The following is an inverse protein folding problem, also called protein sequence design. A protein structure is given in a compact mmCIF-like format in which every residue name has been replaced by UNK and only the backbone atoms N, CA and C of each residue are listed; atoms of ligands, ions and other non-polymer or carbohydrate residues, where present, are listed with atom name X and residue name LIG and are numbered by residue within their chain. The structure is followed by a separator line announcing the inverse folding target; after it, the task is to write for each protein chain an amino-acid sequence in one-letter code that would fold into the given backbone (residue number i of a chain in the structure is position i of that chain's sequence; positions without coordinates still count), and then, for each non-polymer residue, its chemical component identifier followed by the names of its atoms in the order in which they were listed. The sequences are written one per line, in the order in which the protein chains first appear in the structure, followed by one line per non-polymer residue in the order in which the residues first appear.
data_IF_024896019192
#
_entry.id   IF_024896019192
#
_cell.length_a   1.000
_cell.length_b   1.000
_cell.length_c   1.000
_cell.angle_alpha   90.00
_cell.angle_beta   90.00
_cell.angle_gamma   90.00
#
_symmetry.space_group_name_H-M   'P 1'
#
loop_
_entity.id
_entity.type
_entity.pdbx_description
1 polymer ?
#
# COMPACT_ATOMS: atom_id res chain seq x y z
N UNK A 1 17.45 9.21 5.83
CA UNK A 1 19.07 8.69 6.62
C UNK A 1 19.63 7.39 6.63
N UNK A 2 18.78 6.65 6.12
CA UNK A 2 19.19 5.22 5.42
C UNK A 2 18.24 4.57 4.74
N UNK A 3 19.03 3.80 3.97
CA UNK A 3 19.21 3.13 2.74
C UNK A 3 19.04 1.78 2.66
N UNK A 4 17.93 1.01 2.07
CA UNK A 4 18.14 -0.37 2.57
C UNK A 4 18.15 -0.95 0.97
N UNK A 5 19.34 -1.74 0.52
CA UNK A 5 19.39 -2.87 -0.99
C UNK A 5 17.80 -4.06 -0.94
N UNK A 6 16.94 -3.27 -1.30
CA UNK A 6 15.39 -3.86 -1.87
C UNK A 6 15.59 -4.80 -2.68
N UNK A 7 15.21 -5.99 -2.09
CA UNK A 7 15.22 -7.28 -2.55
C UNK A 7 13.82 -8.06 -2.84
N UNK A 8 13.38 -8.34 -4.26
CA UNK A 8 11.83 -8.58 -4.16
C UNK A 8 11.35 -9.58 -3.15
N UNK A 9 9.86 -9.28 -2.62
CA UNK A 9 9.10 -10.43 -1.77
C UNK A 9 10.02 -10.17 -0.17
N UNK A 10 11.24 -9.82 0.06
CA UNK A 10 11.91 -9.45 1.09
C UNK A 10 11.27 -8.74 2.10
N UNK A 11 12.35 -8.63 3.41
CA UNK A 11 11.71 -7.73 4.33
C UNK A 11 12.25 -6.58 4.21
N UNK A 12 13.35 -6.17 3.62
CA UNK A 12 13.76 -4.60 3.41
C UNK A 12 12.95 -4.33 2.63
N UNK A 13 12.07 -4.38 1.66
CA UNK A 13 11.32 -3.32 1.13
C UNK A 13 10.25 -2.87 1.94
N UNK A 14 9.70 -3.73 3.15
CA UNK A 14 8.90 -2.67 4.34
C UNK A 14 9.87 -1.99 5.02
N UNK A 15 11.24 -2.54 5.32
CA UNK A 15 12.26 -2.10 6.01
C UNK A 15 12.60 -0.62 5.38
N UNK A 16 12.25 -0.12 4.14
CA UNK A 16 12.69 1.05 3.59
C UNK A 16 11.47 2.18 3.66
N UNK A 17 10.27 1.05 3.65
CA UNK A 17 9.32 2.39 4.42
C UNK A 17 9.58 2.73 5.42
N UNK A 18 9.49 1.69 6.55
CA UNK A 18 9.69 2.29 8.14
C UNK A 18 10.46 3.01 8.29
N UNK A 19 12.21 3.04 7.61
CA UNK A 19 13.21 3.98 7.76
C UNK A 19 12.60 5.28 7.50
N UNK A 20 11.88 5.88 5.87
CA UNK A 20 10.67 7.03 5.55
C UNK A 20 10.43 7.12 6.72
N UNK A 21 9.57 6.48 7.48
CA UNK A 21 8.44 7.11 8.89
C UNK A 21 9.56 7.40 9.53
N UNK A 22 10.34 6.79 10.06
CA UNK A 22 11.30 7.38 11.17
C UNK A 22 11.68 8.55 11.00
N UNK A 23 12.47 8.95 9.71
CA UNK A 23 12.89 10.52 9.47
C UNK A 23 11.18 11.29 9.33
N UNK A 24 10.20 10.48 8.29
CA UNK A 24 9.20 11.65 8.68
C UNK A 24 8.58 12.30 9.89
N UNK A 25 8.43 11.13 10.62
CA UNK A 25 7.62 12.13 12.10
C UNK A 25 8.14 12.50 12.92
N UNK A 26 9.56 13.29 12.58
CA UNK A 26 10.63 14.07 12.96
C UNK A 26 10.22 15.10 13.04
N UNK A 27 9.17 15.43 11.88
CA UNK A 27 8.60 17.02 11.37
C UNK A 27 7.11 16.43 11.47
N UNK A 28 6.32 17.74 12.24
CA UNK A 28 5.51 18.35 12.90
C UNK A 28 4.09 18.43 12.26
N UNK A 29 4.87 18.74 10.97
CA UNK A 29 2.90 19.41 9.95
C UNK A 29 2.68 18.46 9.18
N UNK A 30 2.74 17.67 8.81
CA UNK A 30 2.17 16.82 8.06
C UNK A 30 0.74 15.89 9.00
N UNK A 31 -0.42 15.21 7.91
CA UNK A 31 -0.87 14.80 8.33
C UNK A 31 -0.90 13.14 7.94
N UNK A 32 -1.17 13.02 6.45
CA UNK A 32 -1.11 11.27 5.73
C UNK A 32 0.29 11.61 5.69
N UNK A 33 1.22 9.98 5.64
CA UNK A 33 1.98 9.40 4.19
C UNK A 33 1.20 8.65 3.50
N UNK A 34 2.07 8.90 2.29
CA UNK A 34 1.79 8.27 1.03
C UNK A 34 3.09 7.49 0.60
N UNK A 35 3.07 6.32 0.95
CA UNK A 35 4.17 5.19 0.25
C UNK A 35 4.30 5.02 -1.44
N UNK A 36 5.05 5.56 -2.09
CA UNK A 36 5.17 5.19 -3.59
C UNK A 36 6.21 4.33 -3.75
N UNK A 37 5.56 3.87 -5.24
CA UNK A 37 6.68 3.21 -6.06
C UNK A 37 7.01 3.77 -7.39
N UNK A 38 8.44 3.57 -7.76
CA UNK A 38 8.53 4.73 -9.04
C UNK A 38 7.48 4.31 -10.20
N UNK A 39 6.88 3.08 -10.11
CA UNK A 39 5.74 2.24 -11.73
C UNK A 39 4.83 2.60 -11.58
N UNK A 40 4.24 3.99 -9.88
CA UNK A 40 3.11 4.60 -9.58
C UNK A 40 2.69 5.78 -10.19
N UNK A 41 1.41 6.27 -10.99
CA UNK A 41 1.22 7.86 -10.86
C UNK A 41 -0.31 8.30 -10.59
N UNK A 42 -0.29 9.61 -9.75
CA UNK A 42 -1.10 9.57 -9.04
C UNK A 42 -2.30 10.15 -10.38
N UNK A 43 -3.63 9.66 -9.59
CA UNK A 43 -4.81 10.08 -10.55
C UNK A 43 -5.63 11.38 -10.46
N UNK A 44 -5.38 12.27 -8.85
CA UNK A 44 -5.62 13.43 -7.83
C UNK A 44 -4.59 14.15 -7.71
N UNK A 45 -4.86 15.27 -8.20
CA UNK A 45 -4.60 16.63 -8.37
C UNK A 45 -4.11 16.37 -6.58
N UNK A 46 -3.37 17.27 -6.24
CA UNK A 46 -2.55 17.53 -4.43
C UNK A 46 -3.89 18.63 -4.01
N UNK A 47 -4.41 19.06 -5.05
CA UNK A 47 -6.00 19.84 -4.18
C UNK A 47 -6.85 18.47 -3.73
N UNK A 48 -6.85 17.91 -4.75
CA UNK A 48 -8.18 16.72 -4.48
C UNK A 48 -7.10 15.89 -3.71
N UNK A 49 -6.21 15.66 -3.54
CA UNK A 49 -5.61 14.28 -2.20
C UNK A 49 -6.08 15.30 -0.68
N UNK A 50 -5.57 16.65 -1.03
CA UNK A 50 -5.76 17.15 0.73
C UNK A 50 -7.27 17.01 0.80
N UNK A 51 -8.19 17.42 -0.01
CA UNK A 51 -9.74 17.32 -0.13
C UNK A 51 -10.11 15.86 0.74
N UNK A 52 -10.18 14.93 -0.15
CA UNK A 52 -9.99 13.76 0.04
C UNK A 52 -9.48 13.43 1.55
N UNK A 53 -8.13 13.26 1.70
CA UNK A 53 -7.74 12.70 3.18
C UNK A 53 -7.70 13.39 4.31
N UNK A 54 -8.66 14.83 3.93
CA UNK A 54 -9.50 15.60 5.32
C UNK A 54 -10.64 15.31 5.33
N UNK A 55 -11.14 14.54 4.43
CA UNK A 55 -12.64 13.63 4.45
C UNK A 55 -11.95 12.30 5.15
N UNK A 56 -10.92 11.84 5.58
CA UNK A 56 -10.14 10.29 6.45
C UNK A 56 -10.52 10.80 7.70
N UNK A 57 -10.10 11.89 8.23
CA UNK A 57 -10.56 12.20 9.83
C UNK A 57 -9.59 11.44 10.50
N UNK A 58 -8.23 11.17 10.36
CA UNK A 58 -6.90 10.89 10.79
C UNK A 58 -7.13 9.06 10.89
N UNK A 59 -8.40 8.79 9.92
CA UNK A 59 -8.36 7.05 9.98
C UNK A 59 -7.62 6.83 8.49
N UNK A 60 -7.13 5.48 8.23
CA UNK A 60 -6.01 4.95 7.59
C UNK A 60 -6.69 4.43 6.79
N UNK A 61 -6.38 5.03 4.96
CA UNK A 61 -6.84 3.94 4.08
C UNK A 61 -5.85 2.60 3.69
N UNK A 62 -6.13 1.33 4.23
CA UNK A 62 -4.89 0.07 3.81
C UNK A 62 -6.17 -0.71 3.14
N UNK A 63 -5.37 -1.35 2.32
CA UNK A 63 -6.15 -2.61 1.89
C UNK A 63 -5.81 -3.73 2.82
N UNK A 64 -6.67 -4.44 2.96
CA UNK A 64 -7.11 -5.64 3.95
C UNK A 64 -8.30 -6.42 3.13
N UNK A 65 -8.20 -7.55 3.48
CA UNK A 65 -8.88 -9.36 3.16
C UNK A 65 -9.34 -9.65 4.19
N UNK A 66 -9.91 -10.02 5.00
CA UNK A 66 -10.63 -10.75 6.09
C UNK A 66 -10.29 -12.06 6.33
N UNK A 67 -10.08 -12.81 5.15
CA UNK A 67 -10.37 -13.78 4.52
C UNK A 67 -8.96 -14.37 4.35
N UNK A 68 -8.81 -15.66 5.20
CA UNK A 68 -7.13 -16.55 5.23
C UNK A 68 -6.71 -16.54 3.71
N UNK A 69 -5.62 -15.73 3.05
CA UNK A 69 -5.18 -15.76 2.07
C UNK A 69 -3.68 -15.73 2.18
N UNK A 70 -2.85 -16.89 1.19
CA UNK A 70 -1.38 -16.95 1.30
C UNK A 70 -0.43 -17.39 2.77
N UNK A 71 -1.48 -17.90 3.43
CA UNK A 71 -1.01 -18.12 4.78
C UNK A 71 0.33 -18.87 4.51
N UNK A 72 0.91 -19.58 3.69
CA UNK A 72 1.74 -20.21 3.43
C UNK A 72 3.20 -19.18 3.49
N UNK A 73 2.69 -17.76 3.11
CA UNK A 73 3.99 -16.74 2.99
C UNK A 73 4.03 -16.45 4.68
N UNK A 74 3.47 -16.91 5.50
CA UNK A 74 3.53 -16.30 7.12
C UNK A 74 3.54 -17.55 8.07
N UNK A 75 3.41 -18.80 7.57
CA UNK A 75 3.17 -20.08 8.30
C UNK A 75 4.41 -20.68 8.00
N UNK A 76 5.60 -19.79 7.34
CA UNK A 76 6.45 -21.24 7.39
C UNK A 76 8.12 -19.65 7.54
N UNK A 77 9.18 -20.13 7.99
CA UNK A 77 10.54 -19.20 7.58
C UNK A 77 10.88 -18.98 6.40
N UNK A 78 11.50 -17.95 6.10
CA UNK A 78 11.88 -17.57 4.49
C UNK A 78 13.14 -17.05 4.79
N UNK A 79 14.70 -17.53 3.91
CA UNK A 79 15.42 -17.52 4.18
C UNK A 79 15.87 -16.99 2.79
N UNK A 80 16.75 -15.59 2.74
CA UNK A 80 17.39 -15.21 1.57
C UNK A 80 18.42 -15.70 0.58
N UNK A 81 18.55 -16.45 -0.13
CA UNK A 81 19.44 -17.13 -1.01
C UNK A 81 20.09 -16.20 -1.68
N UNK A 82 21.43 -16.28 -2.11
CA UNK A 82 22.03 -15.56 -2.92
C UNK A 82 22.17 -16.52 -4.66
N UNK A 83 21.69 -15.66 -5.68
CA UNK A 83 21.44 -16.25 -7.11
C UNK A 83 22.52 -16.11 -7.78
N UNK A 84 23.72 -16.73 -8.16
CA UNK A 84 25.07 -16.64 -8.68
C UNK A 84 24.20 -16.43 -10.14
N UNK A 85 24.47 -15.45 -11.04
CA UNK A 85 24.26 -15.08 -12.33
C UNK A 85 22.74 -14.46 -12.56
N UNK A 86 22.11 -13.96 -11.59
CA UNK A 86 21.04 -13.32 -11.93
C UNK A 86 20.60 -11.82 -11.35
N UNK A 87 20.44 -11.17 -12.65
CA UNK A 87 20.31 -9.87 -12.63
C UNK A 87 19.89 -9.12 -10.96
N UNK A 88 19.51 -9.99 -10.48
CA UNK A 88 18.70 -9.58 -8.94
C UNK A 88 19.47 -10.19 -8.07
N UNK A 89 20.22 -10.86 -7.89
CA UNK A 89 21.44 -11.19 -6.90
C UNK A 89 20.86 -12.41 -6.01
N UNK A 90 19.58 -12.22 -5.40
CA UNK A 90 18.93 -13.51 -4.47
C UNK A 90 17.95 -13.57 -5.09
N UNK A 91 17.13 -14.26 -4.06
CA UNK A 91 15.71 -15.22 -3.95
C UNK A 91 14.98 -15.48 -2.40
N UNK A 92 14.36 -15.63 -2.16
CA UNK A 92 13.32 -16.39 -1.00
C UNK A 92 13.47 -17.77 -1.10
N UNK A 93 13.63 -18.47 -0.28
CA UNK A 93 13.18 -20.19 -0.37
C UNK A 93 12.69 -20.34 1.06
N UNK A 94 11.64 -20.68 0.77
CA UNK A 94 10.95 -21.80 1.75
C UNK A 94 11.72 -22.59 2.71
N UNK A 95 11.69 -22.62 3.96
CA UNK A 95 12.41 -23.63 4.94
C UNK A 95 11.95 -24.76 4.91
N UNK A 96 10.49 -24.98 4.84
CA UNK A 96 9.50 -25.67 5.65
C UNK A 96 9.18 -25.87 7.03
N UNK A 97 10.87 -24.68 7.80
CA UNK A 97 10.64 -24.68 9.15
C UNK A 97 9.15 -24.09 9.50
N UNK A 98 7.94 -24.32 10.32
CA UNK A 98 7.03 -23.87 10.88
C UNK A 98 7.42 -22.59 12.02
N UNK A 99 6.46 -21.24 11.51
CA UNK A 99 6.65 -20.15 12.19
C UNK A 99 6.30 -20.37 13.70
N UNK A 100 6.79 -19.28 14.60
CA UNK A 100 5.62 -19.51 16.29
C UNK A 100 4.99 -18.61 15.66
N UNK A 101 3.61 -18.79 16.69
CA UNK A 101 2.86 -17.66 16.15
C UNK A 101 3.03 -16.02 16.41
N UNK A 102 2.26 -15.25 15.56
CA UNK A 102 2.36 -13.55 15.89
C UNK A 102 2.21 -12.99 16.67
N UNK A 103 2.96 -12.25 17.53
CA UNK A 103 2.64 -12.10 18.90
C UNK A 103 1.24 -11.43 18.97
N UNK A 104 1.10 -11.44 20.51
CA UNK A 104 -0.37 -11.08 21.00
C UNK A 104 -2.07 -11.41 20.48
N UNK A 105 -1.56 -12.46 20.10
CA UNK A 105 -2.77 -13.27 19.55
C UNK A 105 -3.22 -12.95 18.27
N UNK A 106 -2.63 -11.96 17.05
CA UNK A 106 -2.60 -10.93 16.49
C UNK A 106 -3.39 -12.17 15.13
N UNK A 107 -4.38 -11.74 14.59
CA UNK A 107 -4.72 -12.62 13.30
C UNK A 107 -3.80 -11.76 12.10
N UNK A 108 -3.05 -12.55 11.25
CA UNK A 108 -2.87 -12.11 10.08
C UNK A 108 -3.67 -11.74 9.10
N UNK A 109 -3.56 -10.37 8.46
CA UNK A 109 -4.38 -9.98 7.27
C UNK A 109 -3.45 -9.78 6.21
N UNK A 110 -3.95 -10.40 4.92
CA UNK A 110 -3.50 -9.98 3.75
C UNK A 110 -4.15 -8.81 3.62
N UNK A 111 -2.95 -7.76 2.72
CA UNK A 111 -3.09 -6.53 2.18
C UNK A 111 -2.62 -6.44 1.19
N UNK A 112 -1.98 -4.89 0.84
CA UNK A 112 -0.85 -5.16 -0.06
C UNK A 112 0.23 -3.76 0.39
N UNK A 113 1.11 -3.90 -0.44
CA UNK A 113 2.72 -3.08 0.35
C UNK A 113 2.42 -1.04 0.55
N UNK A 114 1.21 -0.97 0.26
CA UNK A 114 0.90 0.57 0.29
C UNK A 114 -0.25 0.82 0.56
N UNK A 115 -0.44 2.23 1.70
CA UNK A 115 -1.69 2.52 1.86
C UNK A 115 -1.50 4.21 2.14
N UNK A 116 -2.47 5.02 2.40
CA UNK A 116 -2.71 6.65 3.19
C UNK A 116 -2.74 5.98 5.23
N UNK A 117 -1.58 6.60 5.52
CA UNK A 117 -1.20 6.04 6.75
C UNK A 117 -1.36 7.27 7.49
N UNK A 118 -2.25 7.88 8.52
CA UNK A 118 -2.17 8.76 9.25
C UNK A 118 -1.07 8.65 10.03
N UNK A 119 -0.87 9.99 10.77
CA UNK A 119 0.32 10.46 11.66
C UNK A 119 -0.09 9.76 12.63
N UNK A 120 -0.82 9.49 13.44
CA UNK A 120 -1.03 8.87 14.48
C UNK A 120 -0.90 7.27 14.64
N UNK A 121 -1.16 7.23 12.98
CA UNK A 121 -0.40 5.01 12.73
C UNK A 121 0.57 5.09 12.39
N UNK A 122 1.15 6.16 11.86
CA UNK A 122 3.06 5.95 11.82
C UNK A 122 3.96 6.18 12.99
N UNK A 123 3.59 6.70 14.20
CA UNK A 123 3.77 6.91 15.41
C UNK A 123 3.10 5.58 16.06
N UNK A 124 1.95 5.47 15.82
CA UNK A 124 2.12 4.16 16.45
C UNK A 124 2.48 2.90 16.03
N UNK A 125 2.80 2.99 14.97
CA UNK A 125 4.20 1.93 14.14
C UNK A 125 5.69 1.80 15.06
N UNK A 126 5.94 2.88 14.98
CA UNK A 126 7.43 3.51 15.29
C UNK A 126 7.32 3.26 16.82
N UNK A 127 6.59 3.54 17.66
CA UNK A 127 6.82 3.33 19.25
C UNK A 127 5.66 2.31 19.91
N UNK A 128 4.71 1.45 19.51
CA UNK A 128 3.50 0.55 20.17
C UNK A 128 4.61 -1.08 19.73
N UNK A 129 4.44 -1.20 21.08
CA UNK A 129 5.18 -2.59 21.41
C UNK A 129 5.10 -3.72 20.52
N UNK A 130 3.69 -4.15 20.59
CA UNK A 130 3.09 -5.44 19.51
C UNK A 130 3.42 -4.74 18.18
N UNK A 131 3.14 -3.51 17.30
CA UNK A 131 4.14 -3.16 15.91
C UNK A 131 5.52 -3.85 16.10
N UNK A 132 6.16 -3.07 16.99
CA UNK A 132 7.65 -3.88 16.69
C UNK A 132 8.06 -5.17 16.97
N UNK A 133 7.11 -5.81 17.50
CA UNK A 133 7.55 -7.22 17.86
C UNK A 133 6.59 -7.97 16.80
N UNK A 134 5.81 -7.32 16.05
CA UNK A 134 4.96 -8.00 14.87
C UNK A 134 5.96 -7.68 13.35
N UNK A 135 6.64 -6.57 13.43
CA UNK A 135 7.61 -6.48 12.37
C UNK A 135 8.96 -7.18 12.73
N UNK A 136 9.28 -7.03 13.62
CA UNK A 136 10.95 -8.18 14.10
C UNK A 136 10.12 -9.98 13.28
N UNK A 137 9.12 -10.54 13.86
CA UNK A 137 8.14 -12.11 13.57
C UNK A 137 8.00 -11.76 12.16
N UNK A 138 7.90 -10.60 11.00
CA UNK A 138 7.69 -10.58 9.68
C UNK A 138 9.25 -10.38 9.01
N UNK A 139 10.16 -10.33 9.72
CA UNK A 139 11.95 -10.54 8.80
C UNK A 139 12.31 -11.76 8.05
N UNK A 140 11.49 -12.49 9.03
CA UNK A 140 11.70 -14.16 7.91
C UNK A 140 10.61 -14.33 7.29
N UNK A 141 9.90 -14.15 7.10
CA UNK A 141 8.25 -14.37 5.83
C UNK A 141 8.38 -13.80 4.37
N UNK A 142 7.97 -14.17 3.31
CA UNK A 142 7.45 -13.76 2.38
C UNK A 142 6.57 -12.91 2.11
N UNK A 143 6.94 -12.17 1.49
CA UNK A 143 6.41 -10.54 1.31
C UNK A 143 5.69 -9.59 2.49
N UNK A 144 6.58 -9.59 3.29
CA UNK A 144 6.03 -9.30 4.62
C UNK A 144 5.17 -7.75 4.60
N UNK A 145 5.53 -6.87 3.82
CA UNK A 145 4.94 -5.43 2.96
C UNK A 145 3.13 -6.13 2.55
N UNK A 146 2.91 -7.24 2.23
CA UNK A 146 1.48 -7.68 1.79
C UNK A 146 1.01 -8.30 3.16
N UNK A 147 1.39 -8.11 4.47
CA UNK A 147 0.49 -8.47 5.47
C UNK A 147 0.50 -7.15 6.79
N UNK A 148 1.95 -6.79 6.94
CA UNK A 148 2.45 -5.77 8.14
C UNK A 148 1.40 -4.74 8.30
N UNK A 149 1.02 -4.45 7.30
CA UNK A 149 0.02 -2.93 7.81
C UNK A 149 -1.29 -3.18 7.44
N UNK A 150 -1.75 -4.25 6.84
CA UNK A 150 -2.94 -4.56 7.15
C UNK A 150 -3.39 -5.31 8.58
N UNK A 151 -2.41 -6.28 8.91
CA UNK A 151 -2.61 -6.63 9.95
C UNK A 151 -2.68 -5.71 11.56
N UNK A 152 -1.96 -4.63 11.47
CA UNK A 152 -1.94 -4.01 12.10
C UNK A 152 -3.12 -3.14 12.39
N UNK A 153 -3.88 -2.37 11.00
CA UNK A 153 -4.92 -1.89 10.78
C UNK A 153 -6.36 -2.09 11.19
N UNK A 154 -6.26 -4.07 11.05
CA UNK A 154 -7.80 -4.61 10.95
C UNK A 154 -7.87 -5.50 12.52
N UNK A 155 -6.90 -5.08 13.09
CA UNK A 155 -6.68 -6.28 14.36
C UNK A 155 -7.24 -5.24 15.33
N UNK A 156 -8.83 -5.53 15.75
CA UNK A 156 -9.73 -4.62 16.92
C UNK A 156 -8.97 -4.24 18.15
N UNK A 157 -8.60 -5.76 18.76
CA UNK A 157 -7.86 -5.37 19.88
C UNK A 157 -6.65 -4.43 20.01
N UNK A 158 -5.97 -4.27 19.22
CA UNK A 158 -5.18 -3.36 18.78
C UNK A 158 -4.87 -1.90 19.10
N UNK A 159 -6.34 -1.41 19.63
CA UNK A 159 -7.01 -0.01 19.22
C UNK A 159 -5.79 0.58 18.23
N UNK A 160 -5.55 0.54 17.21
CA UNK A 160 -4.62 1.01 16.67
C UNK A 160 -4.87 2.48 16.07
N UNK A 161 -4.25 3.24 15.88
CA UNK A 161 -4.71 4.53 15.77
C UNK A 161 -5.40 5.21 14.17
N UNK A 162 -6.38 5.06 13.56
CA UNK A 162 -7.16 5.34 12.81
C UNK A 162 -7.56 3.64 12.09
N UNK A 163 -7.55 3.14 12.25
CA UNK A 163 -7.61 1.95 12.62
C UNK A 163 -8.77 1.20 12.02
N UNK A 164 -8.81 0.41 10.89
CA UNK A 164 -10.33 -0.41 10.13
C UNK A 164 -11.59 -1.17 11.47
N UNK A 165 -12.19 -0.22 11.86
CA UNK A 165 -13.10 -0.77 13.11
C UNK A 165 -14.52 -1.91 12.20
N UNK A 166 -15.10 -1.23 11.27
CA UNK A 166 -16.20 -1.81 10.14
C UNK A 166 -15.70 -3.75 10.00
N UNK A 167 -17.19 -3.99 9.99
CA UNK A 167 -17.14 -5.52 10.14
C UNK A 167 -17.71 -5.80 8.72
N UNK A 168 -17.45 -4.61 7.42
CA UNK A 168 -17.83 -4.97 5.70
C UNK A 168 -16.83 -5.78 5.41
N UNK A 169 -17.20 -6.88 4.42
CA UNK A 169 -16.35 -7.69 3.71
C UNK A 169 -17.32 -7.36 2.27
N UNK A 170 -16.24 -7.07 1.01
CA UNK A 170 -14.93 -6.99 1.26
C UNK A 170 -15.07 -5.17 1.70
N UNK A 171 -13.51 -5.32 2.60
CA UNK A 171 -13.17 -3.95 3.05
C UNK A 171 -13.42 -3.01 1.59
N UNK A 172 -13.27 -1.75 1.52
CA UNK A 172 -13.22 -0.72 0.50
C UNK A 172 -12.14 -0.29 0.92
N UNK A 173 -11.32 0.06 0.11
CA UNK A 173 -9.76 1.24 0.12
C UNK A 173 -9.59 1.92 -1.12
N UNK A 174 -9.38 2.87 -1.28
CA UNK A 174 -9.14 3.62 -2.19
C UNK A 174 -7.65 3.94 -2.38
N UNK A 175 -6.94 3.77 -2.35
CA UNK A 175 -5.35 4.37 -1.90
C UNK A 175 -5.12 3.95 -3.23
N UNK A 176 -4.57 2.36 -3.73
CA UNK A 176 -3.64 2.14 -5.07
C UNK A 176 -5.29 1.32 -5.62
N UNK A 177 -4.93 1.91 -7.51
CA UNK A 177 -5.62 0.95 -8.39
C UNK A 177 -4.28 0.26 -8.89
N UNK A 178 -4.20 -0.71 -8.99
CA UNK A 178 -3.44 -2.39 -9.97
C UNK A 178 -4.75 -3.06 -10.60
N UNK A 179 -4.51 -3.37 -11.71
CA UNK A 179 -5.62 -4.06 -12.47
C UNK A 179 -4.87 -5.61 -12.51
N UNK A 180 -5.71 -6.33 -11.59
CA UNK A 180 -4.80 -7.72 -12.03
C UNK A 180 -5.82 -8.41 -12.91
N UNK A 181 -6.47 -8.58 -14.02
CA UNK A 181 -7.06 -8.28 -14.86
C UNK A 181 -8.79 -8.16 -14.73
N UNK A 182 -9.22 -7.46 -14.00
CA UNK A 182 -10.87 -7.09 -13.76
C UNK A 182 -11.29 -6.35 -14.91
N UNK A 183 -10.29 -5.75 -15.84
CA UNK A 183 -10.75 -4.55 -17.01
C UNK A 183 -9.59 -5.11 -17.93
N UNK A 184 -9.90 -4.91 -19.42
CA UNK A 184 -9.19 -5.33 -20.48
C UNK A 184 -7.77 -4.17 -20.19
N UNK A 185 -6.60 -5.09 -20.44
CA UNK A 185 -5.26 -4.02 -20.39
C UNK A 185 -4.96 -3.99 -21.88
N UNK A 186 -4.64 -3.04 -22.23
CA UNK A 186 -4.60 -2.37 -23.64
C UNK A 186 -3.05 -2.18 -23.74
N UNK A 187 -1.91 -1.99 -22.75
CA UNK A 187 -0.76 -2.00 -22.32
C UNK A 187 -0.12 -3.37 -22.04
N UNK A 188 1.17 -3.58 -21.55
CA UNK A 188 1.45 -4.86 -21.46
C UNK A 188 0.90 -5.63 -19.79
N UNK A 189 0.62 -7.14 -20.16
CA UNK A 189 0.49 -8.06 -18.96
C UNK A 189 1.80 -8.09 -18.29
N UNK A 190 2.15 -7.95 -16.98
CA UNK A 190 3.60 -7.96 -16.82
C UNK A 190 3.22 -8.74 -15.13
N UNK A 191 4.23 -10.14 -14.87
CA UNK A 191 3.41 -10.41 -13.74
C UNK A 191 1.87 -10.61 -13.24
N UNK A 192 1.46 -10.45 -13.82
CA UNK A 192 -0.10 -10.70 -13.81
C UNK A 192 -0.54 -9.46 -13.37
N UNK A 193 -0.26 -8.33 -13.32
CA UNK A 193 -0.50 -6.90 -13.35
C UNK A 193 -0.40 -6.03 -14.98
N UNK A 194 -1.37 -5.64 -15.00
CA UNK A 194 -1.49 -4.45 -16.27
C UNK A 194 0.11 -3.58 -16.25
N UNK A 195 0.60 -3.80 -17.21
CA UNK A 195 1.31 -2.01 -17.04
C UNK A 195 0.65 -0.96 -18.11
N UNK A 196 -0.03 0.21 -17.55
CA UNK A 196 -1.30 0.55 -18.58
C UNK A 196 -0.78 1.34 -19.62
N UNK A 197 -0.89 1.16 -21.13
CA UNK A 197 -0.44 2.09 -22.13
C UNK A 197 -2.01 3.13 -22.12
N UNK A 198 -1.71 3.85 -23.61
CA UNK A 198 -2.31 4.70 -23.98
C UNK A 198 -4.14 4.73 -23.69
N UNK A 199 -4.27 3.68 -24.43
CA UNK A 199 -5.98 3.34 -24.67
C UNK A 199 -6.19 3.00 -23.23
N UNK A 200 -5.51 2.82 -22.00
CA UNK A 200 -6.61 2.51 -20.81
C UNK A 200 -6.12 3.52 -19.98
N UNK A 201 -5.65 4.76 -20.30
CA UNK A 201 -6.03 6.18 -19.93
C UNK A 201 -7.88 6.58 -19.32
N UNK A 202 -8.49 6.38 -20.34
CA UNK A 202 -9.90 6.64 -20.48
C UNK A 202 -10.77 5.90 -19.14
N UNK A 203 -9.98 4.31 -18.68
CA UNK A 203 -10.95 3.86 -17.58
C UNK A 203 -10.22 4.31 -16.09
N UNK A 204 -9.03 4.97 -16.39
CA UNK A 204 -8.10 5.53 -15.08
C UNK A 204 -8.82 7.03 -14.79
N UNK A 205 -9.82 7.67 -15.78
CA UNK A 205 -10.06 8.75 -15.36
C UNK A 205 -11.10 9.33 -14.38
N UNK A 206 -12.60 8.02 -14.55
CA UNK A 206 -13.44 8.17 -13.10
C UNK A 206 -12.95 7.59 -11.97
N UNK A 207 -11.58 6.91 -12.07
CA UNK A 207 -11.33 5.74 -10.87
C UNK A 207 -11.36 6.64 -9.09
N UNK A 208 -11.75 6.04 -8.46
CA UNK A 208 -11.98 6.55 -6.69
C UNK A 208 -10.64 6.72 -6.18
N UNK A 209 -9.72 5.46 -6.73
CA UNK A 209 -8.53 5.80 -6.37
C UNK A 209 -7.65 6.82 -6.20
N UNK A 210 -6.48 6.68 -5.52
CA UNK A 210 -5.75 8.23 -5.19
C UNK A 210 -4.50 8.01 -6.50
N UNK A 211 -4.25 6.58 -6.77
CA UNK A 211 -2.95 6.55 -6.85
C UNK A 211 -2.99 5.53 -7.97
N UNK A 212 -2.34 5.41 -9.47
CA UNK A 212 -2.50 4.03 -10.26
C UNK A 212 -0.70 3.26 -10.38
N UNK A 213 -1.03 1.81 -10.59
CA UNK A 213 -0.20 0.92 -10.28
C UNK A 213 -0.81 -0.12 -12.01
N UNK A 214 0.23 -0.29 -12.90
CA UNK A 214 2.11 0.58 -13.13
C UNK A 214 2.16 1.11 -14.51
N UNK A 215 2.89 2.27 -14.50
CA UNK A 215 3.55 2.66 -15.95
C UNK A 215 4.95 2.64 -15.95
N UNK A 216 5.34 2.39 -17.22
CA UNK A 216 6.90 2.70 -17.20
C UNK A 216 6.70 3.09 -18.78
N UNK A 217 7.83 4.20 -18.87
CA UNK A 217 7.63 4.63 -20.09
C UNK A 217 8.67 4.00 -21.40
N UNK A 218 9.06 2.46 -20.88
CA UNK A 218 9.37 1.73 -22.34
C UNK A 218 7.95 1.02 -22.81
N UNK A 219 7.54 0.77 -21.52
CA UNK A 219 5.65 0.00 -22.37
C UNK A 219 5.23 0.78 -23.18
N UNK A 220 4.58 2.40 -22.44
CA UNK A 220 4.13 3.33 -22.81
C UNK A 220 4.54 4.72 -22.56
N UNK A 221 5.25 5.78 -23.53
CA UNK A 221 5.83 6.90 -22.63
C UNK A 221 4.62 8.13 -22.85
N UNK A 222 3.42 7.60 -23.95
CA UNK A 222 2.40 8.67 -24.01
C UNK A 222 1.47 8.34 -22.91
N UNK A 223 1.30 7.07 -22.48
CA UNK A 223 0.12 7.04 -20.98
C UNK A 223 0.81 7.92 -20.17
N UNK A 224 2.20 7.86 -19.79
CA UNK A 224 2.71 8.78 -19.05
C UNK A 224 2.47 10.04 -18.59
N UNK A 225 2.91 10.55 -20.22
CA UNK A 225 2.93 11.84 -20.39
C UNK A 225 1.64 12.20 -20.77
N UNK A 226 0.85 11.68 -20.63
CA UNK A 226 -0.72 12.10 -21.30
C UNK A 226 -0.93 12.17 -19.80
N UNK A 227 -1.30 11.33 -18.73
CA UNK A 227 -1.53 11.70 -17.31
C UNK A 227 -1.13 12.51 -16.44
N UNK A 228 0.63 12.72 -16.95
CA UNK A 228 1.02 13.73 -16.18
C UNK A 228 0.52 15.32 -16.76
N UNK A 229 0.21 15.61 -18.11
CA UNK A 229 -0.51 16.65 -18.34
C UNK A 229 -1.50 17.04 -18.02
N UNK A 230 -2.06 15.52 -17.99
CA UNK A 230 -3.92 15.85 -17.47
C UNK A 230 -3.59 16.38 -16.20
N UNK A 231 -2.77 15.81 -15.21
CA UNK A 231 -3.07 15.89 -13.76
C UNK A 231 -2.47 17.63 -13.34
N UNK A 232 -1.43 18.02 -14.00
CA UNK A 232 -0.99 19.34 -14.44
C UNK A 232 -1.96 20.29 -14.18
N UNK A 233 -2.97 20.41 -15.77
CA UNK A 233 -3.74 21.09 -16.25
C UNK A 233 -4.75 21.06 -15.18
N UNK A 234 -5.57 19.88 -14.81
CA UNK A 234 -6.04 20.01 -13.15
C UNK A 234 -5.70 20.75 -12.47
N UNK A 235 -4.78 20.92 -12.33
CA UNK A 235 -4.01 21.39 -10.77
C UNK A 235 -3.96 23.11 -11.22
N UNK A 236 -4.13 23.53 -12.22
CA UNK A 236 -3.92 24.83 -12.14
C UNK A 236 -5.70 25.22 -12.08
N UNK A 237 -6.90 24.60 -12.22
CA UNK A 237 -7.90 24.72 -12.36
C UNK A 237 -8.47 24.53 -10.93
N UNK A 238 -8.64 25.12 -9.72
CA UNK A 238 -9.54 24.56 -8.37
C UNK A 238 -11.13 24.37 -8.61
N UNK A 239 -11.20 22.83 -9.49
CA UNK A 239 -12.06 22.79 -9.51
C UNK A 239 -12.59 21.71 -8.16
N UNK A 240 -14.18 21.44 -7.98
CA UNK A 240 -14.73 20.62 -6.21
C UNK A 240 -13.80 19.50 -6.94
N UNK A 241 -13.88 18.73 -5.31
CA UNK A 241 -13.57 17.79 -5.59
C UNK A 241 -14.83 16.71 -6.21
N UNK A 242 -14.57 15.54 -7.59
CA UNK A 242 -15.73 14.79 -8.34
C UNK A 242 -15.88 13.78 -7.43
N UNK A 243 -17.03 13.68 -6.72
CA UNK A 243 -17.85 12.58 -5.70
C UNK A 243 -17.46 12.27 -4.48
N UNK A 244 -17.57 13.75 -3.63
CA UNK A 244 -17.48 13.76 -2.66
C UNK A 244 -17.54 13.18 -1.45
N UNK A 245 -19.01 12.48 -2.15
CA UNK A 245 -19.45 11.50 -1.24
C UNK A 245 -19.55 10.58 -1.18
N UNK A 246 -18.90 9.97 -2.24
CA UNK A 246 -18.15 8.72 -1.97
C UNK A 246 -17.10 8.25 -0.91
N UNK A 247 -16.20 9.41 -0.99
CA UNK A 247 -15.03 9.50 0.05
C UNK A 247 -15.89 9.41 1.48
N UNK A 248 -17.05 9.99 1.50
CA UNK A 248 -17.80 10.00 3.12
C UNK A 248 -18.14 9.13 3.43
N UNK A 249 -18.65 8.53 2.52
CA UNK A 249 -18.94 6.77 2.69
C UNK A 249 -18.08 5.99 2.80
N UNK A 250 -16.98 5.81 3.13
CA UNK A 250 -15.78 5.11 3.26
C UNK A 250 -16.42 4.14 4.81
N UNK A 251 -16.37 2.72 4.06
CA UNK A 251 -16.70 2.35 5.81
C UNK A 251 -15.80 2.19 7.25
N UNK A 252 -14.68 2.76 6.77
CA UNK A 252 -13.68 3.01 7.69
C UNK A 252 -14.17 4.10 8.78
N UNK A 253 -15.20 5.15 7.96
CA UNK A 253 -15.21 6.61 8.47
C UNK A 253 -16.82 5.95 9.37
N UNK A 254 -17.37 4.90 9.07
CA UNK A 254 -18.61 4.31 9.97
C UNK A 254 -18.32 4.03 11.33
N UNK A 255 -19.05 4.70 12.36
CA UNK A 255 -19.02 4.40 13.70
C UNK A 255 -18.77 2.75 13.62
N UNK A 256 -18.21 2.34 14.72
CA UNK A 256 -18.00 1.09 15.29
C UNK A 256 -18.58 0.40 16.21
#
# INVERSE_FOLDING_TARGET
SKQEEVTYATFSRLQADINCMNDSIKYSSWKYLLNIASSELPLKTNSELVKILSIYQGHNDIEGIRKRRNMERTDYVWQTLNKTGDRYGFYLKNTGIKKQPPPDNLLIFKGSAYGAFSRAFVEFVLTNEVAKQLLEWSRDTYSPDEHYWATLNYNPHLNTSGGYKAKTDPAIWTGRYANWGESHCYGQIVRGVCVFGSLDLPSLLNRHELIANKFYLHTDPIAYQCLEELIFNRSKLDLPLNDATFYRRMPFLLPS
#
